data_IF_546946489219
#
_entry.id   IF_546946489219
#
_cell.length_a   1.000
_cell.length_b   1.000
_cell.length_c   1.000
_cell.angle_alpha   90.00
_cell.angle_beta   90.00
_cell.angle_gamma   90.00
#
_symmetry.space_group_name_H-M   'P 1'
#
loop_
_entity.id
_entity.type
_entity.pdbx_description
1 polymer ?
#
# COMPACT_ATOMS: atom_id res chain seq x y z
N UNK A 1 16.96 27.00 -9.09
CA UNK A 1 16.16 25.62 -8.18
C UNK A 1 15.30 26.16 -7.73
N UNK A 2 14.20 25.61 -8.55
CA UNK A 2 12.59 26.10 -8.82
C UNK A 2 12.13 25.83 -7.24
N UNK A 3 11.81 27.20 -5.95
CA UNK A 3 11.07 26.50 -5.00
C UNK A 3 9.32 26.64 -5.28
N UNK A 4 8.63 25.51 -5.31
CA UNK A 4 7.43 25.27 -5.40
C UNK A 4 6.84 24.86 -3.82
N UNK A 5 5.74 25.63 -3.51
CA UNK A 5 5.12 25.46 -2.41
C UNK A 5 4.42 24.11 -1.94
N UNK A 6 4.65 23.85 -0.48
CA UNK A 6 4.21 22.55 -0.51
C UNK A 6 3.10 21.36 -0.59
N UNK A 7 1.97 21.93 -1.15
CA UNK A 7 0.95 21.20 -1.92
C UNK A 7 1.51 20.47 -3.47
N UNK A 8 2.15 21.00 -4.31
CA UNK A 8 2.91 20.92 -5.24
C UNK A 8 3.49 19.37 -5.74
N UNK A 9 4.37 19.31 -4.47
CA UNK A 9 5.33 18.12 -4.27
C UNK A 9 4.45 16.54 -4.44
N UNK A 10 3.29 16.69 -3.63
CA UNK A 10 2.48 15.45 -3.59
C UNK A 10 1.81 15.13 -4.57
N UNK A 11 0.99 15.96 -5.64
CA UNK A 11 0.70 15.50 -7.04
C UNK A 11 2.10 14.72 -8.12
N UNK A 12 3.00 15.72 -7.96
CA UNK A 12 4.53 15.06 -8.70
C UNK A 12 4.60 13.59 -8.35
N UNK A 13 4.82 13.35 -6.64
CA UNK A 13 4.96 12.11 -5.97
C UNK A 13 4.34 11.34 -7.11
N UNK A 14 3.51 11.30 -7.30
CA UNK A 14 1.80 10.01 -7.71
C UNK A 14 2.28 10.28 -9.00
N UNK A 15 2.34 11.59 -9.94
CA UNK A 15 2.35 11.11 -11.27
C UNK A 15 3.72 10.39 -12.01
N UNK A 16 4.82 10.94 -10.41
CA UNK A 16 6.68 10.06 -11.00
C UNK A 16 6.00 8.69 -11.17
N UNK A 17 5.36 7.89 -10.24
CA UNK A 17 5.14 6.48 -9.60
C UNK A 17 4.29 6.28 -10.75
N UNK A 18 3.59 6.68 -11.59
CA UNK A 18 2.58 6.15 -12.64
C UNK A 18 3.36 6.27 -13.96
N UNK A 19 4.44 7.20 -14.02
CA UNK A 19 5.30 7.49 -15.51
C UNK A 19 6.52 6.86 -15.04
N UNK A 20 7.00 6.33 -14.21
CA UNK A 20 7.87 6.24 -13.92
C UNK A 20 8.08 3.98 -14.38
N UNK A 21 9.19 3.85 -14.82
CA UNK A 21 9.21 2.25 -15.07
C UNK A 21 10.29 1.65 -13.68
N UNK A 22 9.93 0.26 -13.38
CA UNK A 22 10.46 -0.84 -12.52
C UNK A 22 11.68 -0.45 -13.06
N UNK A 23 13.15 -0.35 -12.17
CA UNK A 23 14.36 -0.67 -12.29
C UNK A 23 15.19 -1.87 -12.02
N UNK A 24 16.15 -2.30 -12.23
CA UNK A 24 16.59 -3.62 -12.06
C UNK A 24 17.79 -3.15 -11.47
N UNK A 25 18.45 -2.02 -11.94
CA UNK A 25 19.78 -1.98 -11.35
C UNK A 25 20.30 -0.62 -11.39
N UNK A 26 20.88 -0.11 -10.24
CA UNK A 26 20.74 1.50 -9.49
C UNK A 26 21.61 2.31 -10.81
N UNK A 27 22.27 1.83 -11.57
CA UNK A 27 23.18 2.73 -12.65
C UNK A 27 21.88 2.71 -14.14
N UNK A 28 20.68 2.05 -13.83
CA UNK A 28 19.14 2.17 -14.84
C UNK A 28 18.99 3.91 -14.72
N UNK A 29 18.25 4.33 -15.99
CA UNK A 29 18.24 5.10 -16.32
C UNK A 29 16.66 5.82 -15.43
N UNK A 30 15.91 4.82 -15.25
CA UNK A 30 14.83 5.03 -14.55
C UNK A 30 15.00 4.73 -12.80
N UNK A 31 16.12 4.44 -12.14
CA UNK A 31 16.45 4.26 -11.09
C UNK A 31 16.30 5.74 -10.29
N UNK A 32 16.32 6.40 -11.06
CA UNK A 32 17.30 8.13 -10.55
C UNK A 32 15.67 8.69 -9.92
N UNK A 33 14.25 7.99 -10.92
CA UNK A 33 12.81 8.20 -10.33
C UNK A 33 12.74 8.02 -8.09
N UNK A 34 13.03 6.66 -8.80
CA UNK A 34 13.16 5.86 -6.76
C UNK A 34 14.18 6.38 -6.29
N UNK A 35 15.24 6.99 -7.08
CA UNK A 35 16.08 7.44 -5.74
C UNK A 35 15.87 8.84 -5.44
N UNK A 36 15.13 9.73 -6.35
CA UNK A 36 14.22 10.86 -5.36
C UNK A 36 13.38 10.64 -4.49
N UNK A 37 12.63 9.60 -4.98
CA UNK A 37 11.37 9.36 -4.06
C UNK A 37 12.04 8.96 -2.61
N UNK A 38 12.86 7.80 -2.82
CA UNK A 38 13.68 7.41 -1.54
C UNK A 38 14.19 8.68 -0.72
N UNK A 39 14.94 9.53 -1.85
CA UNK A 39 15.39 10.67 -0.65
C UNK A 39 14.14 12.09 -0.23
N UNK A 40 13.05 12.21 -0.71
CA UNK A 40 11.74 12.80 -0.36
C UNK A 40 11.75 11.74 1.31
N UNK A 41 11.18 10.83 0.99
CA UNK A 41 10.88 9.83 1.87
C UNK A 41 11.58 9.65 3.14
N UNK A 42 13.07 9.77 3.05
CA UNK A 42 13.92 9.88 4.18
C UNK A 42 14.47 11.41 4.74
N UNK A 43 13.85 12.12 3.87
CA UNK A 43 15.07 13.73 4.02
C UNK A 43 14.15 15.01 4.26
N UNK A 44 12.83 14.43 3.41
CA UNK A 44 11.78 16.24 3.56
C UNK A 44 11.06 16.21 4.61
N UNK A 45 10.86 17.32 5.37
CA UNK A 45 10.66 18.39 6.52
C UNK A 45 9.07 17.99 6.62
N UNK A 46 8.23 18.03 5.61
CA UNK A 46 6.65 17.76 5.09
C UNK A 46 6.49 16.25 5.13
N UNK A 47 5.63 16.07 5.97
CA UNK A 47 5.01 14.75 6.20
C UNK A 47 4.39 14.10 5.41
N UNK A 48 3.40 14.75 4.30
CA UNK A 48 2.69 14.60 3.43
C UNK A 48 3.51 14.42 2.51
N UNK A 49 4.25 14.84 2.12
CA UNK A 49 5.55 14.61 0.65
C UNK A 49 6.20 13.14 1.44
N UNK A 50 6.46 12.59 2.75
CA UNK A 50 7.23 11.80 3.01
C UNK A 50 6.14 10.81 2.80
N UNK A 51 4.87 10.84 2.95
CA UNK A 51 3.76 9.50 2.69
C UNK A 51 3.60 9.37 1.46
N UNK A 52 3.34 10.72 0.84
CA UNK A 52 3.30 10.44 -1.00
C UNK A 52 4.51 9.94 -1.91
N UNK A 53 6.15 9.93 -1.02
CA UNK A 53 6.97 9.67 -1.68
C UNK A 53 6.93 8.32 -1.29
N UNK A 54 6.57 7.45 -0.19
CA UNK A 54 6.34 6.18 -0.10
C UNK A 54 5.69 5.71 -0.90
N UNK A 55 4.61 6.22 -1.11
CA UNK A 55 3.46 5.34 -2.12
C UNK A 55 3.68 5.32 -3.60
N UNK A 56 4.20 6.58 -4.58
CA UNK A 56 4.84 6.52 -5.33
C UNK A 56 5.92 5.87 -5.67
N UNK A 57 6.57 5.05 -4.46
CA UNK A 57 7.46 3.84 -4.79
C UNK A 57 6.55 2.68 -5.21
N UNK A 58 5.36 2.60 -4.37
CA UNK A 58 4.53 1.72 -4.60
C UNK A 58 4.14 1.36 -6.28
N UNK A 59 3.39 2.70 -6.55
CA UNK A 59 3.16 2.71 -7.97
C UNK A 59 4.26 2.24 -9.23
N UNK A 60 5.58 2.62 -8.56
CA UNK A 60 6.82 2.68 -9.81
C UNK A 60 6.72 1.00 -9.39
N UNK A 61 6.74 0.30 -8.57
CA UNK A 61 6.95 -1.11 -7.99
C UNK A 61 8.47 -1.88 -8.52
N UNK A 62 8.49 -3.09 -8.71
CA UNK A 62 9.52 -3.76 -9.20
C UNK A 62 10.61 -4.17 -7.41
N UNK A 63 11.52 -4.86 -7.31
CA UNK A 63 12.18 -6.09 -6.08
C UNK A 63 12.47 -5.04 -5.27
N UNK A 64 13.26 -3.93 -6.02
CA UNK A 64 14.39 -2.94 -5.22
C UNK A 64 13.20 -1.64 -4.22
N UNK A 65 12.53 -1.50 -5.14
CA UNK A 65 11.84 -0.61 -4.71
C UNK A 65 10.87 -1.23 -3.61
N UNK A 66 9.90 -2.32 -3.61
CA UNK A 66 9.82 -3.37 -2.44
C UNK A 66 10.44 -3.42 -1.40
N UNK A 67 11.67 -3.94 -1.72
CA UNK A 67 12.69 -4.35 -0.27
C UNK A 67 12.63 -2.91 0.12
N UNK A 68 12.94 -2.00 -0.39
CA UNK A 68 12.96 -0.13 0.28
C UNK A 68 11.38 0.10 0.95
N UNK A 69 9.83 -0.46 0.60
CA UNK A 69 9.16 -0.61 1.02
C UNK A 69 9.34 -1.18 2.52
N UNK A 70 9.42 -2.46 2.73
CA UNK A 70 9.61 -3.59 3.50
C UNK A 70 10.38 -2.93 4.73
N UNK A 71 11.76 -2.40 4.33
CA UNK A 71 12.24 -1.53 5.02
C UNK A 71 11.63 -0.17 5.75
N UNK A 72 11.19 0.64 5.25
CA UNK A 72 9.96 1.61 5.56
C UNK A 72 8.77 0.66 6.51
N UNK A 73 8.27 0.25 6.27
CA UNK A 73 7.56 -0.68 6.68
C UNK A 73 7.56 -1.12 8.19
N UNK A 74 9.16 -1.47 8.19
CA UNK A 74 9.56 -1.98 9.45
C UNK A 74 9.75 -0.91 10.91
N UNK A 75 10.49 -0.10 10.10
CA UNK A 75 11.44 0.97 10.51
C UNK A 75 10.27 1.94 10.92
N UNK A 76 9.01 2.36 10.51
CA UNK A 76 7.93 3.23 10.95
C UNK A 76 7.32 2.73 12.42
N UNK A 77 7.65 1.56 12.48
CA UNK A 77 6.72 1.04 14.01
C UNK A 77 5.63 1.64 14.52
N UNK A 78 5.13 2.62 15.19
CA UNK A 78 4.07 3.04 15.50
C UNK A 78 3.49 4.10 15.26
N UNK A 79 4.83 5.00 14.23
CA UNK A 79 4.63 6.07 13.90
C UNK A 79 3.18 6.36 12.42
N UNK A 80 2.80 7.44 12.38
CA UNK A 80 1.64 7.84 11.51
C UNK A 80 2.60 7.86 10.14
N UNK A 81 3.51 7.16 9.11
CA UNK A 81 4.08 7.18 8.29
C UNK A 81 3.81 5.20 8.18
N UNK A 82 3.80 4.44 9.31
CA UNK A 82 3.48 2.97 8.98
C UNK A 82 2.05 2.54 7.97
N UNK A 83 0.69 3.50 8.40
CA UNK A 83 -0.68 3.70 7.29
C UNK A 83 0.11 3.43 5.64
N UNK A 84 0.76 4.26 5.70
CA UNK A 84 1.16 4.80 4.04
C UNK A 84 2.41 3.51 3.23
N UNK A 85 3.10 3.27 4.20
CA UNK A 85 4.16 2.14 3.87
C UNK A 85 3.02 0.53 3.84
N UNK A 86 2.19 0.52 4.66
CA UNK A 86 0.71 -0.88 3.93
C UNK A 86 0.87 -0.32 3.13
N UNK A 87 -0.12 0.71 2.67
CA UNK A 87 -0.80 0.74 1.44
C UNK A 87 0.60 1.18 0.16
N UNK A 88 1.40 1.75 0.51
CA UNK A 88 2.47 1.41 -0.39
C UNK A 88 2.86 -0.09 -0.63
N UNK A 89 3.04 -1.07 -0.06
CA UNK A 89 3.35 -2.58 0.01
C UNK A 89 2.14 -3.57 -0.76
N UNK A 90 0.87 -2.85 -0.25
CA UNK A 90 -0.38 -3.35 -1.50
C UNK A 90 -0.49 -2.74 -2.62
N UNK A 91 0.23 -1.64 -2.82
CA UNK A 91 0.14 -1.23 -4.59
C UNK A 91 1.10 -1.58 -4.90
N UNK A 92 2.12 -1.86 -4.84
CA UNK A 92 3.17 -2.43 -5.63
C UNK A 92 2.92 -4.11 -5.52
N UNK A 93 2.10 -4.64 -4.84
CA UNK A 93 1.73 -5.88 -4.90
C UNK A 93 0.40 -6.14 -5.93
N UNK A 94 -0.58 -5.09 -5.81
CA UNK A 94 -1.42 -5.01 -6.98
C UNK A 94 -0.75 -4.74 -8.53
N UNK A 95 0.28 -4.15 -8.31
CA UNK A 95 0.76 -4.10 -9.59
C UNK A 95 1.73 -5.24 -9.94
N UNK A 96 2.14 -5.75 -9.26
CA UNK A 96 3.36 -6.83 -9.73
C UNK A 96 1.97 -7.97 -9.99
N UNK A 97 0.61 -8.56 -9.01
CA UNK A 97 -0.36 -9.24 -9.89
C UNK A 97 -0.60 -8.81 -11.08
N UNK A 98 -1.20 -7.59 -11.02
CA UNK A 98 -1.37 -7.13 -12.83
C UNK A 98 -0.70 -7.55 -13.63
N UNK A 99 0.79 -6.97 -13.56
CA UNK A 99 1.49 -7.11 -14.44
C UNK A 99 1.71 -8.65 -15.09
N UNK A 100 1.62 -9.72 -13.94
CA UNK A 100 1.48 -10.76 -14.45
C UNK A 100 0.34 -11.33 -15.14
N UNK A 101 -0.80 -11.06 -14.25
CA UNK A 101 -2.10 -11.38 -15.70
C UNK A 101 -1.80 -10.87 -16.59
N UNK A 102 -1.88 -9.50 -16.79
CA UNK A 102 -1.58 -8.94 -18.41
C UNK A 102 -1.09 -9.71 -19.24
N UNK A 103 0.71 -10.33 -18.84
CA UNK A 103 1.67 -11.47 -19.40
C UNK A 103 0.98 -12.46 -19.56
N UNK A 104 0.36 -13.28 -18.66
CA UNK A 104 0.50 -14.57 -18.36
C UNK A 104 -0.61 -15.40 -18.74
N UNK A 105 -1.91 -14.40 -18.44
CA UNK A 105 -3.07 -14.53 -18.38
C UNK A 105 -4.00 -15.40 -17.18
N UNK A 106 -2.67 -15.11 -15.88
CA UNK A 106 -2.63 -15.78 -14.56
C UNK A 106 -2.01 -14.82 -13.56
N UNK A 107 -2.06 -14.83 -12.32
CA UNK A 107 -0.85 -14.43 -11.21
C UNK A 107 -1.12 -14.50 -10.08
N UNK A 108 0.05 -14.83 -9.60
CA UNK A 108 -0.29 -15.22 -8.14
C UNK A 108 -0.08 -14.19 -7.23
N UNK A 109 -0.55 -13.74 -5.94
CA UNK A 109 -0.38 -12.79 -4.96
C UNK A 109 0.97 -12.84 -4.38
N UNK A 110 1.85 -12.05 -3.87
CA UNK A 110 3.07 -11.68 -3.45
C UNK A 110 2.76 -12.48 -1.68
N UNK A 111 2.82 -13.60 -1.83
CA UNK A 111 2.09 -14.08 -0.17
C UNK A 111 3.29 -13.75 0.69
N UNK A 112 4.67 -13.16 0.77
CA UNK A 112 5.12 -12.71 1.99
C UNK A 112 4.72 -11.56 2.26
N UNK A 113 4.36 -10.43 1.10
CA UNK A 113 3.66 -9.06 1.65
C UNK A 113 2.39 -9.50 2.00
N UNK A 114 1.64 -10.74 2.04
CA UNK A 114 0.45 -10.42 2.62
C UNK A 114 0.51 -11.07 4.02
N UNK A 115 1.85 -11.72 4.40
CA UNK A 115 1.77 -12.45 5.23
C UNK A 115 2.74 -11.57 6.62
N UNK A 116 3.31 -10.53 5.71
CA UNK A 116 4.01 -9.46 6.80
C UNK A 116 2.43 -8.27 7.00
N UNK A 117 1.75 -8.17 6.04
CA UNK A 117 0.58 -7.01 6.36
C UNK A 117 -0.27 -7.82 7.28
N UNK A 118 -0.64 -8.93 6.75
CA UNK A 118 -1.42 -9.87 8.11
C UNK A 118 -1.36 -9.94 9.41
N UNK A 119 0.12 -10.38 9.81
CA UNK A 119 1.07 -10.60 10.67
C UNK A 119 0.02 -9.10 11.62
N UNK A 120 0.73 -8.11 10.65
CA UNK A 120 0.76 -6.92 11.56
C UNK A 120 -0.94 -6.48 11.74
N UNK A 121 -1.55 -6.47 10.83
CA UNK A 121 -3.44 -6.38 10.90
C UNK A 121 -3.52 -6.93 12.06
N UNK A 122 -3.62 -7.95 12.54
CA UNK A 122 -3.82 -8.71 13.88
C UNK A 122 -3.60 -8.45 14.88
N UNK A 123 -2.25 -7.52 15.36
CA UNK A 123 -1.95 -6.91 16.16
C UNK A 123 -2.45 -5.03 16.44
N UNK A 124 -2.63 -4.57 14.94
CA UNK A 124 -2.63 -3.56 14.96
C UNK A 124 -3.89 -2.73 15.82
N UNK A 125 -3.87 -1.91 16.59
CA UNK A 125 -5.16 -1.18 17.46
C UNK A 125 -5.51 0.38 16.80
N UNK A 126 -4.11 1.13 16.39
CA UNK A 126 -5.05 2.39 15.42
C UNK A 126 -5.60 2.18 14.75
N UNK A 127 -7.02 2.37 14.47
CA UNK A 127 -7.92 2.69 13.48
C UNK A 127 -7.23 2.93 11.83
N UNK A 128 -6.62 4.45 11.70
CA UNK A 128 -5.91 4.45 10.84
C UNK A 128 -4.97 3.36 10.11
N UNK A 129 -3.96 2.41 10.68
CA UNK A 129 -3.20 1.39 10.64
C UNK A 129 -4.45 0.23 9.98
N UNK A 130 -5.42 -0.03 11.00
CA UNK A 130 -5.93 -1.29 10.42
C UNK A 130 -7.00 -0.89 9.19
N UNK A 131 -7.22 0.18 8.99
CA UNK A 131 -7.46 0.70 7.57
C UNK A 131 -6.80 0.65 6.62
N UNK A 132 -5.69 0.77 6.81
CA UNK A 132 -4.50 1.19 5.62
C UNK A 132 -3.93 -0.43 5.24
N UNK A 133 -3.78 -1.46 6.54
CA UNK A 133 -3.75 -2.89 6.15
C UNK A 133 -4.63 -3.62 5.61
N UNK A 134 -6.05 -3.33 5.66
CA UNK A 134 -7.04 -4.36 5.20
C UNK A 134 -7.33 -3.44 3.87
N UNK A 135 -6.59 -1.85 3.03
CA UNK A 135 -6.99 -1.66 1.83
C UNK A 135 -5.73 -2.65 1.33
N UNK A 136 -4.64 -2.10 2.02
CA UNK A 136 -3.21 -3.26 1.65
C UNK A 136 -3.30 -4.75 1.02
N UNK A 137 -3.81 -5.58 1.95
CA UNK A 137 -4.07 -6.66 2.43
C UNK A 137 -5.15 -7.64 0.70
N UNK A 138 -6.12 -6.69 0.71
CA UNK A 138 -7.30 -6.18 -0.28
C UNK A 138 -6.52 -6.12 -1.68
N UNK A 139 -6.02 -5.22 -1.92
CA UNK A 139 -4.41 -5.08 -3.33
C UNK A 139 -3.81 -6.10 -3.60
N UNK A 140 -3.42 -6.99 -2.44
CA UNK A 140 -2.18 -8.07 -2.37
C UNK A 140 -3.65 -9.26 -2.80
N UNK A 141 -4.43 -9.46 -2.48
CA UNK A 141 -5.54 -10.20 -3.05
C UNK A 141 -5.56 -11.40 -1.62
N UNK A 142 -4.74 -10.79 -0.43
CA UNK A 142 -4.81 -12.11 0.50
C UNK A 142 -6.03 -12.68 1.17
N UNK A 143 -6.23 -13.42 1.03
CA UNK A 143 -7.72 -14.64 0.78
C UNK A 143 -7.64 -14.67 2.47
N UNK A 144 -6.53 -14.97 2.87
CA UNK A 144 -6.54 -15.62 4.95
C UNK A 144 -6.89 -14.52 5.46
N UNK A 145 -6.67 -13.43 5.23
CA UNK A 145 -7.37 -12.06 6.11
C UNK A 145 -8.95 -11.80 6.19
N UNK A 146 -9.73 -12.47 4.36
CA UNK A 146 -10.86 -12.55 5.01
C UNK A 146 -11.63 -12.55 5.99
N UNK A 147 -11.89 -13.96 6.74
CA UNK A 147 -12.10 -13.94 7.92
C UNK A 147 -12.21 -13.02 8.75
N UNK A 148 -10.73 -12.58 9.43
CA UNK A 148 -10.41 -11.86 10.76
C UNK A 148 -11.19 -10.50 9.95
N UNK A 149 -11.01 -9.65 8.35
CA UNK A 149 -11.62 -8.53 8.25
C UNK A 149 -12.91 -8.56 8.23
N UNK A 150 -14.11 -9.78 7.82
CA UNK A 150 -15.35 -9.39 8.19
C UNK A 150 -15.54 -9.60 9.55
N UNK A 151 -14.94 -10.38 10.34
CA UNK A 151 -15.50 -10.40 11.93
C UNK A 151 -14.93 -8.86 12.25
N UNK A 152 -14.15 -8.41 11.87
CA UNK A 152 -13.62 -7.12 12.79
C UNK A 152 -14.56 -6.23 11.82
N UNK A 153 -15.08 -6.09 10.78
CA UNK A 153 -16.20 -5.27 10.31
C UNK A 153 -17.11 -4.87 10.97
N UNK A 154 -17.96 -6.43 11.34
CA UNK A 154 -19.06 -6.52 11.74
C UNK A 154 -18.96 -6.11 13.24
N UNK A 155 -18.36 -6.55 14.09
CA UNK A 155 -17.94 -5.75 15.45
C UNK A 155 -17.41 -4.05 15.26
N UNK A 156 -17.19 -3.83 14.49
CA UNK A 156 -17.30 -2.10 14.44
C UNK A 156 -18.31 -1.63 13.44
N UNK A 157 -19.72 -2.41 13.04
CA UNK A 157 -20.71 -1.56 12.57
C UNK A 157 -20.95 0.29 12.90
N UNK A 158 -20.75 0.03 14.39
CA UNK A 158 -20.87 1.43 14.75
C UNK A 158 -19.64 2.30 14.47
N UNK A 159 -18.32 2.21 13.82
CA UNK A 159 -17.33 3.30 13.49
C UNK A 159 -17.41 2.76 12.22
N UNK A 160 -18.31 3.59 11.03
CA UNK A 160 -18.40 3.47 9.52
C UNK A 160 -17.30 4.11 9.38
N UNK A 161 -16.57 4.70 9.44
CA UNK A 161 -14.98 4.86 8.96
C UNK A 161 -14.43 3.81 9.04
N UNK A 162 -14.04 2.98 10.02
CA UNK A 162 -13.33 1.09 10.46
C UNK A 162 -14.16 0.73 9.36
N UNK A 163 -15.23 0.25 9.23
CA UNK A 163 -16.09 -1.07 8.76
C UNK A 163 -16.15 -0.66 7.18
N UNK A 164 -16.21 0.67 6.89
CA UNK A 164 -15.65 1.09 5.58
C UNK A 164 -14.48 0.60 4.48
N UNK A 165 -13.18 1.34 5.60
CA UNK A 165 -12.14 0.77 4.92
C UNK A 165 -12.10 -0.85 4.85
N UNK A 166 -12.53 -1.42 5.80
CA UNK A 166 -12.20 -3.32 6.01
C UNK A 166 -13.80 -3.71 4.47
N UNK A 167 -14.51 -2.93 4.65
CA UNK A 167 -15.49 -3.36 3.29
C UNK A 167 -14.21 -3.27 2.14
N UNK A 168 -14.02 -2.22 1.84
CA UNK A 168 -13.18 -2.01 0.83
C UNK A 168 -11.70 -2.89 0.57
N UNK A 169 -11.43 -3.09 1.61
CA UNK A 169 -10.80 -4.32 1.51
C UNK A 169 -11.14 -5.82 0.71
N UNK A 170 -12.05 -5.91 1.77
CA UNK A 170 -13.18 -7.21 1.49
C UNK A 170 -13.33 -7.39 -0.52
N UNK A 171 -13.86 -6.27 -0.63
CA UNK A 171 -13.85 -5.75 -2.29
C UNK A 171 -12.60 -6.13 -2.83
N UNK A 172 -11.63 -5.17 -2.48
CA UNK A 172 -10.79 -5.30 -3.53
C UNK A 172 -10.07 -6.98 -3.27
N UNK A 173 -10.10 -7.20 -2.38
CA UNK A 173 -9.52 -8.67 -2.52
C UNK A 173 -10.52 -9.93 -3.60
N UNK A 174 -11.75 -9.49 -3.84
CA UNK A 174 -12.58 -10.29 -4.61
C UNK A 174 -13.69 -11.23 -3.59
N UNK A 175 -13.81 -11.14 -2.28
CA UNK A 175 -14.59 -12.15 -1.36
C UNK A 175 -15.85 -11.87 -2.24
N UNK A 176 -16.46 -12.66 -2.81
CA UNK A 176 -17.99 -12.57 -3.17
C UNK A 176 -18.98 -12.67 -1.97
N UNK A 177 -18.03 -13.63 -0.53
CA UNK A 177 -18.71 -14.45 0.44
C UNK A 177 -19.14 -13.07 1.14
N UNK A 178 -18.06 -12.15 1.27
CA UNK A 178 -19.07 -10.54 1.60
C UNK A 178 -19.76 -9.89 1.78
N UNK A 179 -20.36 -10.31 0.17
CA UNK A 179 -21.06 -9.36 -0.31
C UNK A 179 -22.57 -8.56 0.25
N UNK A 180 -22.84 -9.90 1.10
CA UNK A 180 -24.44 -9.49 2.13
C UNK A 180 -24.00 -8.48 3.58
N UNK A 181 -22.48 -9.00 4.01
CA UNK A 181 -22.40 -8.45 5.12
C UNK A 181 -21.37 -6.90 4.95
N UNK A 182 -21.28 -6.44 3.50
CA UNK A 182 -21.08 -5.19 3.03
C UNK A 182 -22.16 -4.34 2.87
N UNK A 183 -23.28 -5.05 2.59
CA UNK A 183 -24.73 -4.06 2.23
C UNK A 183 -25.08 -3.72 3.87
N UNK A 184 -25.04 -4.40 4.40
CA UNK A 184 -25.18 -4.11 5.73
C UNK A 184 -24.50 -3.06 6.85
N UNK A 185 -23.40 -2.52 6.15
CA UNK A 185 -22.40 -1.43 6.50
C UNK A 185 -22.94 -0.01 6.08
#
# INVERSE_FOLDING_TARGET
MVHWPGGRWTLWTLALGQLAKPYMDKKDSDAKYSQLLLKQYKKHKDAQTRNFSVLGLGFIGGELNREALLKAFDKAGKTQEKPWCALALGVDSHRDYKVQKDRDGSATPLSFIGETLFKEFKSAKNPDLQGALAIGLGLNKNMEAADEMRSRMLKNQAQEEMAGYLAIGLALMGDDTSQEDIKMV
#
